data_IF_432905428855
#
_entry.id   IF_432905428855
#
_cell.length_a   1.000
_cell.length_b   1.000
_cell.length_c   1.000
_cell.angle_alpha   90.00
_cell.angle_beta   90.00
_cell.angle_gamma   90.00
#
_symmetry.space_group_name_H-M   'P 1'
#
loop_
_entity.id
_entity.type
_entity.pdbx_description
1 polymer ?
#
# COMPACT_ATOMS: atom_id res chain seq x y z
N UNK A 1 -3.48 -11.92 -2.06
CA UNK A 1 -4.72 -11.07 -1.49
C UNK A 1 -5.93 -11.68 -1.70
N UNK A 2 -6.49 -12.51 -2.65
CA UNK A 2 -7.64 -13.53 -2.87
C UNK A 2 -7.78 -14.35 -1.62
N UNK A 3 -8.87 -14.12 -1.16
CA UNK A 3 -8.73 -15.86 0.30
C UNK A 3 -9.36 -16.69 -0.54
N UNK A 4 -8.98 -17.83 0.16
CA UNK A 4 -9.84 -18.96 -0.60
C UNK A 4 -11.27 -19.29 -0.84
N UNK A 5 -11.83 -18.89 0.30
CA UNK A 5 -13.22 -18.97 0.17
C UNK A 5 -14.28 -17.62 -0.83
N UNK A 6 -13.49 -17.37 -1.45
CA UNK A 6 -14.19 -16.42 -2.73
C UNK A 6 -14.27 -16.87 -3.78
N UNK A 7 -15.59 -17.60 -4.42
CA UNK A 7 -15.82 -17.35 -5.53
C UNK A 7 -15.77 -16.40 -6.81
N UNK A 8 -15.68 -16.96 -8.10
CA UNK A 8 -16.10 -16.01 -9.24
C UNK A 8 -16.96 -15.29 -9.14
N UNK A 9 -18.67 -15.36 -8.89
CA UNK A 9 -19.39 -14.40 -8.45
C UNK A 9 -19.16 -13.50 -7.62
N UNK A 10 -18.83 -13.69 -6.33
CA UNK A 10 -18.70 -12.94 -5.42
C UNK A 10 -17.89 -11.87 -5.53
N UNK A 11 -16.33 -11.83 -6.69
CA UNK A 11 -15.29 -11.18 -7.18
C UNK A 11 -15.54 -10.43 -7.79
N UNK A 12 -17.17 -10.62 -8.84
CA UNK A 12 -17.20 -9.98 -9.76
C UNK A 12 -18.21 -8.52 -9.19
N UNK A 13 -18.93 -8.81 -7.73
CA UNK A 13 -19.93 -7.74 -7.54
C UNK A 13 -18.79 -7.26 -6.05
N UNK A 14 -18.17 -7.64 -5.71
CA UNK A 14 -17.50 -7.32 -4.41
C UNK A 14 -17.06 -5.99 -4.75
N UNK A 15 -16.86 -4.60 -4.21
CA UNK A 15 -16.73 -3.54 -3.93
C UNK A 15 -15.81 -3.47 -2.32
N UNK A 16 -14.44 -3.16 -2.21
CA UNK A 16 -13.83 -2.85 -1.15
C UNK A 16 -13.96 -2.46 -0.47
N UNK A 17 -14.77 -2.34 1.40
CA UNK A 17 -14.63 -1.45 1.92
C UNK A 17 -13.96 -1.68 3.73
N UNK A 18 -13.48 -1.04 3.83
CA UNK A 18 -12.88 -1.43 5.64
C UNK A 18 -14.15 -1.83 6.43
N UNK A 19 -15.60 -1.43 6.48
CA UNK A 19 -16.63 -2.40 7.62
C UNK A 19 -16.88 -3.24 7.29
N UNK A 20 -17.54 -3.48 5.66
CA UNK A 20 -18.49 -4.52 4.68
C UNK A 20 -17.56 -5.73 4.62
N UNK A 21 -16.25 -5.27 3.76
CA UNK A 21 -15.94 -6.15 2.69
C UNK A 21 -14.27 -5.67 2.70
N UNK A 22 -13.92 -6.14 3.80
CA UNK A 22 -12.47 -5.74 4.06
C UNK A 22 -11.33 -6.49 3.19
N UNK A 23 -11.65 -7.77 2.57
CA UNK A 23 -10.74 -8.57 2.07
C UNK A 23 -11.02 -8.40 0.30
N UNK A 24 -12.12 -7.82 -0.29
CA UNK A 24 -12.30 -7.12 -1.54
C UNK A 24 -11.58 -6.90 -2.23
N UNK A 25 -10.44 -7.46 -3.78
CA UNK A 25 -9.73 -7.13 -3.89
C UNK A 25 -10.06 -5.66 -5.05
N UNK A 26 -10.94 -5.73 -4.79
CA UNK A 26 -12.01 -4.76 -6.32
C UNK A 26 -12.12 -3.24 -5.73
N UNK A 27 -11.61 -2.08 -6.05
CA UNK A 27 -11.39 -0.65 -5.59
C UNK A 27 -11.56 0.17 -6.56
N UNK A 28 -12.93 0.81 -5.94
CA UNK A 28 -13.24 1.99 -6.45
C UNK A 28 -12.21 3.31 -6.34
N UNK A 29 -12.07 4.11 -7.56
CA UNK A 29 -10.70 5.00 -7.38
C UNK A 29 -11.26 6.37 -6.55
N UNK A 30 -12.62 6.42 -6.34
CA UNK A 30 -13.31 7.32 -5.43
C UNK A 30 -13.18 6.95 -4.12
N UNK A 31 -13.30 5.88 -3.36
CA UNK A 31 -13.31 5.33 -2.28
C UNK A 31 -11.65 5.24 -1.65
N UNK A 32 -10.93 5.03 -2.57
CA UNK A 32 -9.16 5.01 -2.44
C UNK A 32 -9.13 6.18 -1.74
N UNK A 33 -9.79 7.78 -2.58
CA UNK A 33 -8.73 8.65 -2.83
C UNK A 33 -9.32 9.14 -1.26
N UNK A 34 -11.08 8.86 -1.03
CA UNK A 34 -11.16 9.24 0.07
C UNK A 34 -10.69 8.53 1.46
N UNK A 35 -10.08 7.74 1.17
CA UNK A 35 -9.81 6.90 2.37
C UNK A 35 -8.01 7.23 2.70
N UNK A 36 -8.01 7.61 1.05
CA UNK A 36 -6.37 8.94 1.21
C UNK A 36 -6.39 10.25 2.01
N UNK A 37 -7.75 10.71 2.53
CA UNK A 37 -7.60 11.71 3.31
C UNK A 37 -7.77 12.99 1.59
N UNK A 38 -8.54 12.89 0.56
CA UNK A 38 -8.44 13.72 -0.21
C UNK A 38 -10.35 13.68 -0.60
N UNK A 39 -10.28 14.68 -0.05
CA UNK A 39 -12.04 15.04 -0.54
C UNK A 39 -12.67 15.66 -1.83
N UNK A 40 -11.71 16.39 -2.43
CA UNK A 40 -12.05 16.87 -3.44
C UNK A 40 -11.44 16.13 -4.98
N UNK A 41 -12.43 15.10 -5.82
CA UNK A 41 -11.95 14.56 -6.99
C UNK A 41 -11.23 15.49 -8.03
N UNK A 42 -12.41 16.29 -8.00
CA UNK A 42 -12.22 17.25 -9.26
C UNK A 42 -10.72 17.92 -9.35
N UNK A 43 -10.56 18.54 -7.89
CA UNK A 43 -9.28 19.34 -7.34
C UNK A 43 -7.97 18.12 -8.18
N UNK A 44 -8.29 17.15 -7.06
CA UNK A 44 -6.87 16.14 -7.92
C UNK A 44 -6.60 15.63 -9.38
N UNK A 45 -7.88 15.50 -9.88
CA UNK A 45 -8.31 15.31 -11.46
C UNK A 45 -7.32 16.01 -12.32
N UNK A 46 -7.67 17.28 -11.99
CA UNK A 46 -7.23 18.39 -12.91
C UNK A 46 -5.59 18.62 -12.60
N UNK A 47 -4.87 18.11 -11.72
CA UNK A 47 -3.27 18.51 -11.58
C UNK A 47 -2.78 17.38 -11.26
N UNK A 48 -3.15 16.16 -11.27
CA UNK A 48 -3.32 15.19 -11.14
C UNK A 48 -2.36 14.41 -9.29
N UNK A 49 -1.97 13.79 -8.98
CA UNK A 49 -1.04 13.20 -8.00
C UNK A 49 -0.89 11.42 -7.77
N UNK A 50 -0.55 11.34 -6.64
CA UNK A 50 0.31 10.35 -6.30
C UNK A 50 -0.47 9.50 -5.10
N UNK A 51 -1.06 8.21 -5.28
CA UNK A 51 -1.26 7.89 -4.19
C UNK A 51 -0.90 6.44 -4.16
N UNK A 52 -0.19 5.81 -2.67
CA UNK A 52 0.33 4.72 -1.93
C UNK A 52 -1.30 3.97 -2.02
N UNK A 53 -0.88 2.67 -2.12
CA UNK A 53 -1.69 1.50 -1.91
C UNK A 53 -1.00 0.38 -1.04
N UNK A 54 -0.94 0.34 0.17
CA UNK A 54 -0.25 -0.73 0.92
C UNK A 54 -0.89 -1.52 1.30
N UNK A 55 -0.32 -2.67 1.18
CA UNK A 55 -0.86 -3.58 1.36
C UNK A 55 0.14 -4.64 2.31
N UNK A 56 -0.06 -4.75 3.58
CA UNK A 56 0.60 -5.33 4.61
C UNK A 56 -0.07 -6.77 5.60
N UNK A 57 0.92 -7.58 5.44
CA UNK A 57 0.80 -8.72 5.52
C UNK A 57 1.40 -8.85 7.20
N UNK A 58 1.12 -8.77 8.24
CA UNK A 58 1.39 -9.00 9.76
C UNK A 58 0.84 -10.25 10.03
N UNK A 59 1.69 -11.03 10.35
CA UNK A 59 1.31 -12.71 10.44
C UNK A 59 2.11 -13.40 11.22
N UNK A 60 1.15 -14.35 12.30
CA UNK A 60 2.23 -14.67 13.40
C UNK A 60 1.65 -16.35 12.38
N UNK A 61 2.84 -17.02 12.25
CA UNK A 61 2.94 -18.38 11.33
C UNK A 61 2.84 -19.75 12.52
N UNK A 62 2.77 -19.14 13.91
CA UNK A 62 2.23 -20.45 14.67
C UNK A 62 1.00 -20.45 14.93
N UNK A 63 0.05 -19.96 14.06
CA UNK A 63 -1.54 -20.28 13.97
C UNK A 63 -1.61 -20.46 12.70
N UNK A 64 -2.73 -21.19 12.07
CA UNK A 64 -3.12 -21.32 11.13
C UNK A 64 -2.68 -20.34 9.84
N UNK A 65 -2.26 -20.70 8.47
CA UNK A 65 -2.13 -19.37 7.82
C UNK A 65 -3.85 -18.49 6.95
N UNK A 66 -5.35 -19.81 7.57
CA UNK A 66 -6.38 -18.70 7.54
C UNK A 66 -6.18 -17.46 8.08
N UNK A 67 -5.34 -17.54 9.47
CA UNK A 67 -5.62 -16.44 9.99
C UNK A 67 -4.52 -14.91 9.46
N UNK A 68 -3.36 -15.38 8.41
CA UNK A 68 -2.92 -14.38 7.83
C UNK A 68 -3.56 -13.77 6.85
N UNK A 69 -4.14 -12.56 6.73
CA UNK A 69 -5.04 -11.99 6.22
C UNK A 69 -4.39 -10.12 5.79
N UNK A 70 -4.89 -9.89 4.60
CA UNK A 70 -4.18 -8.67 3.91
C UNK A 70 -5.09 -7.30 4.77
N UNK A 71 -4.18 -6.41 5.22
CA UNK A 71 -4.62 -5.17 5.60
C UNK A 71 -4.40 -4.13 4.19
N UNK A 72 -5.38 -3.27 3.99
CA UNK A 72 -5.34 -2.45 3.28
C UNK A 72 -5.22 -0.73 3.69
N UNK A 73 -3.97 0.04 3.63
CA UNK A 73 -3.85 1.13 3.45
C UNK A 73 -3.77 2.58 2.18
N UNK A 74 -4.29 3.52 2.73
CA UNK A 74 -4.09 4.06 1.34
C UNK A 74 -3.50 5.91 1.93
N UNK A 75 -2.99 6.39 0.84
CA UNK A 75 -2.53 7.62 1.40
C UNK A 75 -2.19 8.46 0.22
N UNK A 76 -2.12 9.98 0.14
CA UNK A 76 -1.68 10.97 -0.58
C UNK A 76 0.41 10.62 -0.14
N UNK A 77 0.70 10.68 -1.38
CA UNK A 77 2.22 10.89 -1.23
C UNK A 77 2.92 11.79 -2.18
N UNK A 78 2.24 12.78 -2.80
CA UNK A 78 2.42 14.04 -3.28
C UNK A 78 2.31 15.06 -1.98
N UNK A 79 3.38 16.18 -1.95
CA UNK A 79 2.96 16.94 -0.99
C UNK A 79 1.86 18.60 -1.95
N UNK A 80 0.69 18.51 -1.39
CA UNK A 80 -0.30 19.48 -2.43
C UNK A 80 0.39 21.18 -1.92
N UNK A 81 0.93 21.10 -1.19
CA UNK A 81 1.53 22.36 -0.72
C UNK A 81 2.69 23.37 -1.35
N UNK A 82 3.02 22.19 -2.57
CA UNK A 82 4.13 22.68 -3.02
C UNK A 82 3.98 24.06 -4.11
N UNK A 83 4.35 24.73 -4.34
CA UNK A 83 4.58 25.88 -4.83
C UNK A 83 5.03 25.73 -5.97
N UNK A 84 5.85 25.05 -6.76
CA UNK A 84 6.26 24.22 -8.18
C UNK A 84 6.11 23.20 -8.41
N UNK A 85 5.35 22.76 -9.13
CA UNK A 85 5.34 21.70 -9.81
C UNK A 85 4.65 20.08 -9.01
N UNK A 86 2.96 21.19 -8.81
CA UNK A 86 1.94 20.61 -8.15
C UNK A 86 1.27 18.96 -8.66
N UNK A 87 1.30 18.45 -7.98
CA UNK A 87 0.12 17.18 -8.96
C UNK A 87 1.31 16.47 -9.36
N UNK A 88 0.71 15.73 -10.34
CA UNK A 88 1.59 14.53 -10.94
C UNK A 88 1.36 14.95 -12.73
N UNK A 89 2.15 14.87 -13.59
CA UNK A 89 1.59 15.03 -14.90
C UNK A 89 3.43 14.64 -15.88
N UNK A 90 3.28 14.12 -16.54
CA UNK A 90 4.24 13.51 -17.85
C UNK A 90 3.92 14.65 -19.15
N UNK A 91 5.11 14.18 -20.05
CA UNK A 91 4.77 14.31 -21.45
C UNK A 91 4.93 12.87 -22.43
N UNK A 92 4.70 12.85 -23.22
CA UNK A 92 4.94 11.73 -24.31
C UNK A 92 4.34 12.22 -25.79
N UNK A 93 4.77 11.54 -26.51
CA UNK A 93 4.93 12.07 -28.04
C UNK A 93 4.75 11.02 -28.73
N UNK A 94 3.43 10.93 -29.74
CA UNK A 94 3.11 9.84 -30.61
C UNK A 94 3.92 10.32 -32.10
N UNK A 95 4.97 9.29 -32.38
CA UNK A 95 5.34 9.48 -33.79
C UNK A 95 5.16 9.10 -34.51
N UNK A 96 4.89 9.19 -36.15
CA UNK A 96 4.15 9.42 -36.93
C UNK A 96 4.64 9.78 -38.24
N UNK A 97 4.91 9.13 -39.75
CA UNK A 97 5.53 9.63 -40.89
C UNK A 97 4.13 9.81 -41.80
N UNK A 98 4.34 10.75 -41.99
CA UNK A 98 3.33 11.25 -43.79
C UNK A 98 4.59 11.70 -44.65
N UNK A 99 4.24 11.20 -45.86
CA UNK A 99 4.65 11.34 -46.92
C UNK A 99 6.14 12.09 -47.21
N UNK A 100 7.17 10.42 -46.68
CA UNK A 100 8.34 10.80 -46.22
C UNK A 100 9.49 11.98 -44.90
N UNK A 101 7.81 12.34 -44.65
CA UNK A 101 7.90 13.34 -43.36
C UNK A 101 7.64 13.01 -42.02
N UNK A 102 8.78 13.31 -41.39
CA UNK A 102 8.70 12.97 -39.77
C UNK A 102 7.35 14.14 -38.55
N UNK A 103 6.44 13.47 -38.42
CA UNK A 103 5.53 14.45 -37.57
C UNK A 103 5.20 13.61 -36.10
N UNK A 104 5.00 14.54 -35.15
CA UNK A 104 4.61 13.94 -33.65
C UNK A 104 3.60 14.62 -33.04
N UNK A 105 2.44 14.53 -32.58
CA UNK A 105 1.18 14.71 -31.87
C UNK A 105 2.04 14.49 -29.87
N UNK A 106 2.28 15.64 -29.47
CA UNK A 106 3.29 15.67 -28.52
C UNK A 106 1.95 15.67 -27.39
N UNK A 107 1.97 14.64 -26.45
CA UNK A 107 0.39 15.29 -25.41
C UNK A 107 1.06 15.19 -23.57
N UNK A 108 0.61 16.27 -22.94
CA UNK A 108 0.78 16.60 -21.75
C UNK A 108 0.25 15.68 -21.03
N UNK A 109 0.05 14.93 -20.13
CA UNK A 109 -1.32 14.07 -19.47
C UNK A 109 -0.95 14.32 -18.21
N UNK A 110 -1.87 14.68 -17.46
CA UNK A 110 -2.30 14.80 -15.96
C UNK A 110 -3.34 13.24 -15.49
N UNK A 111 -2.74 13.11 -14.08
CA UNK A 111 -3.40 11.91 -13.76
C UNK A 111 -2.70 11.43 -12.30
N UNK A 112 -3.56 10.58 -11.97
CA UNK A 112 -3.38 9.78 -10.33
C UNK A 112 -2.49 8.04 -11.04
N UNK A 113 -1.17 8.79 -10.28
CA UNK A 113 -0.21 7.40 -10.42
C UNK A 113 -0.60 6.54 -8.77
N UNK A 114 -1.01 5.30 -9.28
CA UNK A 114 -1.18 4.30 -7.97
C UNK A 114 0.24 3.85 -7.58
N UNK A 115 0.91 3.79 -6.33
CA UNK A 115 1.74 2.90 -6.55
C UNK A 115 1.52 1.85 -5.34
N UNK A 116 1.35 0.81 -5.77
CA UNK A 116 1.15 -0.31 -4.60
C UNK A 116 2.21 -1.22 -3.46
N UNK A 117 2.70 -0.22 -2.20
CA UNK A 117 3.65 -1.16 -1.76
C UNK A 117 3.24 -2.55 -0.93
N UNK A 118 3.61 -3.79 -1.46
CA UNK A 118 3.51 -5.09 -0.46
C UNK A 118 4.26 -5.22 0.36
N UNK A 119 4.06 -5.03 1.99
CA UNK A 119 4.79 -5.01 3.30
C UNK A 119 4.35 -6.33 3.48
N UNK A 120 5.19 -6.84 4.81
CA UNK A 120 4.86 -8.14 5.46
C UNK A 120 6.02 -8.03 6.88
N UNK A 121 5.32 -9.18 7.42
CA UNK A 121 5.99 -9.56 8.59
C UNK A 121 5.47 -10.35 9.25
N UNK A 122 7.05 -11.60 9.32
CA UNK A 122 6.08 -13.17 9.82
C UNK A 122 6.85 -13.56 10.81
N UNK A 123 6.29 -13.81 12.17
CA UNK A 123 6.99 -14.76 13.25
C UNK A 123 6.40 -15.79 13.31
N UNK A 124 7.58 -17.00 13.68
CA UNK A 124 6.80 -18.21 13.92
C UNK A 124 7.72 -18.35 15.39
N UNK A 125 7.56 -19.53 16.51
CA UNK A 125 8.18 -19.85 17.38
C UNK A 125 9.51 -20.45 17.14
N UNK A 126 10.34 -20.14 17.83
CA UNK A 126 11.89 -21.16 17.31
C UNK A 126 12.68 -20.97 18.99
N UNK A 127 13.49 -22.25 19.07
CA UNK A 127 13.90 -22.19 20.48
C UNK A 127 15.05 -21.13 20.61
N UNK A 128 15.78 -21.12 19.17
CA UNK A 128 17.07 -20.55 19.65
C UNK A 128 16.89 -18.87 19.98
N UNK A 129 16.02 -18.62 19.18
CA UNK A 129 15.51 -16.84 20.05
C UNK A 129 15.22 -16.90 21.08
N UNK A 130 14.21 -17.99 21.67
CA UNK A 130 13.95 -17.79 22.48
C UNK A 130 14.97 -17.91 23.47
N UNK A 131 15.79 -19.03 23.92
CA UNK A 131 16.75 -19.19 24.93
C UNK A 131 17.75 -18.26 24.89
N UNK A 132 18.11 -17.90 23.75
CA UNK A 132 18.59 -16.38 23.73
C UNK A 132 18.66 -15.15 24.17
N UNK A 133 16.85 -14.88 24.53
CA UNK A 133 16.44 -13.77 25.08
C UNK A 133 16.19 -13.86 26.51
N UNK A 134 15.81 -15.23 26.81
CA UNK A 134 15.49 -15.84 28.41
C UNK A 134 16.55 -15.52 28.93
N UNK A 135 18.70 -16.05 28.48
CA UNK A 135 19.40 -15.95 29.10
C UNK A 135 19.86 -14.00 29.33
N UNK A 136 19.83 -13.60 28.14
CA UNK A 136 19.72 -12.19 28.01
C UNK A 136 18.77 -11.31 29.23
N UNK A 137 17.80 -12.05 29.44
CA UNK A 137 16.65 -11.05 30.51
C UNK A 137 17.65 -11.27 31.88
N UNK A 138 17.65 -13.01 31.90
CA UNK A 138 18.29 -13.35 33.29
C UNK A 138 19.59 -12.51 33.89
N UNK A 139 20.33 -12.26 32.53
CA UNK A 139 21.78 -11.95 32.83
C UNK A 139 21.36 -10.13 33.19
N UNK A 140 20.61 -9.34 32.81
CA UNK A 140 20.03 -8.25 33.19
C UNK A 140 19.55 -8.28 34.46
N UNK A 141 18.50 -9.24 35.41
CA UNK A 141 18.48 -9.22 36.21
C UNK A 141 19.09 -9.19 37.24
N UNK A 142 20.84 -9.98 37.00
CA UNK A 142 21.74 -10.56 38.05
C UNK A 142 22.11 -9.13 37.88
N UNK A 143 22.22 -8.26 36.70
CA UNK A 143 23.58 -7.18 37.04
C UNK A 143 22.58 -5.92 37.50
N UNK A 144 21.10 -5.67 37.94
CA UNK A 144 20.21 -5.09 38.40
C UNK A 144 20.15 -4.85 39.69
N UNK A 145 20.43 -6.59 40.39
CA UNK A 145 20.91 -6.76 41.89
C UNK A 145 22.13 -6.36 42.41
N UNK A 146 22.98 -7.00 41.56
CA UNK A 146 24.42 -7.06 41.61
C UNK A 146 24.88 -4.93 42.47
N UNK A 147 24.04 -4.10 41.28
CA UNK A 147 24.34 -2.90 41.22
C UNK A 147 23.27 -1.98 42.11
N UNK A 148 22.66 -2.95 42.95
CA UNK A 148 21.68 -1.97 43.69
C UNK A 148 22.37 -2.25 45.30
N UNK A 149 23.96 -3.39 45.42
CA UNK A 149 24.27 -3.64 47.15
C UNK A 149 25.61 -2.58 46.65
#
# INVERSE_FOLDING_TARGET
NVLDYYNSSQLQNCVYNPDTDMYCPVFRIGDILKLAGIDNFTKIATVGGVVSITVNWDCNLDWDASYCNPTYRFRRLDDENTKIAKGWNFRYANYYRINDTDHRTLIKAYGLRFVVYVTGRAGRFNVIPLTMNLGSGLALLVLRRSCAT
#
